data_IF_567778017409
#
_entry.id   IF_567778017409
#
_cell.length_a   1.000
_cell.length_b   1.000
_cell.length_c   1.000
_cell.angle_alpha   90.00
_cell.angle_beta   90.00
_cell.angle_gamma   90.00
#
_symmetry.space_group_name_H-M   'P 1'
#
loop_
_entity.id
_entity.type
_entity.pdbx_description
1 polymer ?
#
# COMPACT_ATOMS: atom_id res chain seq x y z
N UNK A 1 -17.34 -42.52 8.84
CA UNK A 1 -16.61 -41.25 7.39
C UNK A 1 -16.16 -40.04 7.67
N UNK A 2 -15.09 -39.97 8.06
CA UNK A 2 -14.26 -38.53 8.35
C UNK A 2 -13.97 -38.10 7.02
N UNK A 3 -14.62 -36.49 6.98
CA UNK A 3 -14.94 -35.66 6.10
C UNK A 3 -13.47 -35.06 6.12
N UNK A 4 -12.29 -35.43 5.30
CA UNK A 4 -11.04 -34.38 5.19
C UNK A 4 -11.35 -33.07 4.35
N UNK A 5 -11.68 -32.04 5.60
CA UNK A 5 -11.87 -30.41 4.42
C UNK A 5 -10.27 -29.79 4.54
N UNK A 6 -10.00 -30.50 2.85
CA UNK A 6 -9.03 -29.33 2.60
C UNK A 6 -9.34 -28.21 3.10
N UNK A 7 -8.09 -27.12 3.40
CA UNK A 7 -8.26 -25.47 3.62
C UNK A 7 -8.11 -25.34 2.07
N UNK A 8 -9.04 -24.40 1.24
CA UNK A 8 -9.22 -23.59 0.47
C UNK A 8 -8.24 -22.82 0.48
N UNK A 9 -7.22 -23.29 -0.65
CA UNK A 9 -6.30 -22.22 -0.48
C UNK A 9 -6.85 -20.41 -1.13
N UNK A 10 -6.85 -19.76 -0.18
CA UNK A 10 -8.07 -18.59 -0.33
C UNK A 10 -6.72 -17.26 -1.22
N UNK A 11 -5.51 -17.67 -1.02
CA UNK A 11 -4.55 -16.78 -1.27
C UNK A 11 -4.52 -16.19 -3.56
N UNK A 12 -4.91 -17.44 -3.62
CA UNK A 12 -4.92 -17.59 -5.32
C UNK A 12 -6.20 -16.28 -6.34
N UNK A 13 -7.07 -16.08 -4.83
CA UNK A 13 -8.73 -15.61 -5.48
C UNK A 13 -8.18 -14.05 -5.32
N UNK A 14 -7.35 -13.85 -4.51
CA UNK A 14 -7.35 -12.32 -4.05
C UNK A 14 -6.28 -11.62 -4.93
N UNK A 15 -5.48 -11.83 -5.71
CA UNK A 15 -4.85 -11.38 -6.69
C UNK A 15 -5.40 -10.64 -7.86
N UNK A 16 -6.44 -10.65 -7.72
CA UNK A 16 -7.44 -10.30 -9.48
C UNK A 16 -7.74 -8.89 -8.58
N UNK A 17 -7.41 -8.29 -7.79
CA UNK A 17 -7.76 -6.92 -8.02
C UNK A 17 -9.82 -6.87 -7.91
N UNK A 18 -10.43 -5.63 -7.23
CA UNK A 18 -11.81 -5.16 -7.76
C UNK A 18 -11.93 -4.55 -6.57
N UNK A 19 -13.33 -3.83 -6.52
CA UNK A 19 -13.61 -3.20 -5.46
C UNK A 19 -13.78 -4.63 -3.57
N UNK A 20 -13.53 -4.29 -2.62
CA UNK A 20 -13.52 -5.20 -2.06
C UNK A 20 -15.17 -5.37 -1.41
N UNK A 21 -15.74 -6.43 -1.36
CA UNK A 21 -17.33 -6.85 -1.56
C UNK A 21 -17.89 -5.90 0.16
N UNK A 22 -16.50 -5.83 0.83
CA UNK A 22 -17.28 -5.69 2.65
C UNK A 22 -16.07 -4.63 2.68
N UNK A 23 -16.91 -4.15 4.05
CA UNK A 23 -15.49 -3.27 4.61
C UNK A 23 -14.84 -4.31 5.80
N UNK A 24 -13.72 -4.09 5.60
CA UNK A 24 -12.79 -5.13 6.50
C UNK A 24 -12.67 -4.27 8.12
N UNK A 25 -12.74 -4.75 8.95
CA UNK A 25 -12.66 -4.40 10.33
C UNK A 25 -11.81 -4.56 11.06
N UNK A 26 -11.13 -3.88 12.22
CA UNK A 26 -10.49 -4.24 13.24
C UNK A 26 -11.39 -3.53 14.69
N UNK A 27 -11.52 -4.37 14.76
CA UNK A 27 -12.83 -4.20 15.99
C UNK A 27 -12.22 -4.66 17.40
N UNK A 28 -11.89 -3.16 18.22
CA UNK A 28 -11.69 -3.24 19.53
C UNK A 28 -12.45 -2.75 20.36
N UNK A 29 -12.92 -3.46 21.17
CA UNK A 29 -13.71 -3.47 22.09
C UNK A 29 -13.87 -2.13 23.25
N UNK A 30 -12.39 -1.52 23.37
CA UNK A 30 -11.68 -0.91 24.03
C UNK A 30 -11.30 0.52 23.56
N UNK A 31 -11.67 0.54 21.80
CA UNK A 31 -11.44 1.41 21.18
C UNK A 31 -11.82 2.75 21.72
N UNK A 32 -10.90 3.88 21.47
CA UNK A 32 -11.37 5.55 22.22
C UNK A 32 -11.75 6.11 20.71
N UNK A 33 -11.36 5.63 19.18
CA UNK A 33 -11.71 6.22 18.05
C UNK A 33 -11.80 5.14 16.68
N UNK A 34 -12.53 5.37 15.96
CA UNK A 34 -12.45 4.81 14.54
C UNK A 34 -11.98 5.46 13.71
N UNK A 35 -11.08 4.75 12.63
CA UNK A 35 -10.75 5.30 11.74
C UNK A 35 -11.07 4.34 10.01
N UNK A 36 -11.75 5.42 9.74
CA UNK A 36 -12.56 5.00 8.22
C UNK A 36 -11.29 4.98 7.14
N UNK A 37 -11.18 4.25 6.50
CA UNK A 37 -10.05 4.53 5.40
C UNK A 37 -10.61 3.82 4.09
N UNK A 38 -10.41 3.98 3.16
CA UNK A 38 -10.50 3.97 1.42
C UNK A 38 -8.77 4.24 0.74
N UNK A 39 -8.99 3.05 -0.01
CA UNK A 39 -7.66 2.73 -0.71
C UNK A 39 -8.28 2.79 -1.95
N UNK A 40 -7.96 3.74 -2.94
CA UNK A 40 -7.97 3.51 -4.09
C UNK A 40 -6.82 3.16 -4.84
N UNK A 41 -6.83 2.01 -5.56
CA UNK A 41 -5.02 1.94 -6.06
C UNK A 41 -5.28 0.28 -7.47
N UNK A 42 -4.23 0.19 -7.04
CA UNK A 42 -4.05 -1.77 -8.13
C UNK A 42 -3.39 -2.47 -7.55
N UNK A 43 -2.65 -3.35 -8.04
CA UNK A 43 -2.26 -4.63 -7.68
C UNK A 43 -0.75 -4.63 -6.38
N UNK A 44 -0.13 -3.18 -6.21
CA UNK A 44 0.51 -2.54 -5.22
C UNK A 44 -0.26 -2.30 -3.86
N UNK A 45 -1.30 -2.36 -4.17
CA UNK A 45 -2.53 -2.24 -3.07
C UNK A 45 -3.25 -3.57 -2.64
N UNK A 46 -3.40 -4.57 -3.60
CA UNK A 46 -4.39 -6.02 -3.17
C UNK A 46 -3.39 -7.20 -3.40
N UNK A 47 -2.05 -6.96 -3.85
CA UNK A 47 -1.05 -8.42 -3.45
C UNK A 47 -1.15 -9.02 -2.12
N UNK A 48 -1.34 -9.98 -1.93
CA UNK A 48 -1.30 -10.76 -0.74
C UNK A 48 -2.19 -10.38 0.51
N UNK A 49 -3.34 -9.68 -0.34
CA UNK A 49 -4.24 -8.79 0.85
C UNK A 49 -3.94 -7.87 1.54
N UNK A 50 -3.06 -7.25 1.21
CA UNK A 50 -2.54 -6.30 1.92
C UNK A 50 -3.17 -5.35 3.18
N UNK A 51 -5.00 -4.97 2.50
CA UNK A 51 -5.58 -4.00 3.19
C UNK A 51 -5.81 -5.32 4.45
N UNK A 52 -6.29 -6.36 4.83
CA UNK A 52 -6.16 -7.25 5.41
C UNK A 52 -5.32 -7.58 6.28
N UNK A 53 -4.07 -7.55 5.58
CA UNK A 53 -3.35 -7.43 6.59
C UNK A 53 -2.97 -6.18 7.80
N UNK A 54 -3.36 -5.39 7.55
CA UNK A 54 -3.37 -3.70 8.06
C UNK A 54 -4.79 -4.07 9.51
N UNK A 55 -5.50 -4.94 9.01
CA UNK A 55 -6.86 -5.22 9.87
C UNK A 55 -6.14 -6.33 10.81
N UNK A 56 -5.66 -7.73 10.48
CA UNK A 56 -4.66 -8.84 11.34
C UNK A 56 -4.07 -8.36 12.30
N UNK A 57 -3.16 -7.32 11.52
CA UNK A 57 -1.86 -6.17 12.76
C UNK A 57 -2.51 -5.52 13.52
N UNK A 58 -3.92 -4.89 13.16
CA UNK A 58 -4.51 -3.98 14.16
C UNK A 58 -5.02 -4.34 15.44
N UNK A 59 -5.77 -5.94 15.10
CA UNK A 59 -6.61 -6.92 16.23
C UNK A 59 -5.42 -7.70 16.75
N UNK A 60 -4.04 -7.64 16.48
CA UNK A 60 -3.05 -8.19 16.94
C UNK A 60 -1.98 -7.78 17.95
N UNK A 61 -2.44 -6.34 17.99
CA UNK A 61 -1.64 -5.39 18.77
C UNK A 61 -2.20 -5.10 20.35
N UNK A 62 -1.70 -5.54 21.33
CA UNK A 62 -2.60 -5.71 22.52
C UNK A 62 -2.68 -3.93 23.03
N UNK A 63 -1.78 -3.59 22.57
CA UNK A 63 -1.64 -2.12 23.11
C UNK A 63 -2.51 -0.81 22.52
N UNK A 64 -3.20 -1.40 20.89
CA UNK A 64 -4.33 -1.09 19.81
C UNK A 64 -5.34 -0.52 20.40
N UNK A 65 -5.75 0.84 20.69
CA UNK A 65 -6.77 1.43 21.23
C UNK A 65 -7.49 2.26 19.65
N UNK A 66 -7.31 2.11 18.73
CA UNK A 66 -7.72 2.72 17.52
C UNK A 66 -8.15 1.49 16.92
N UNK A 67 -9.91 1.59 16.45
CA UNK A 67 -10.31 0.49 15.59
C UNK A 67 -10.21 0.74 14.18
N UNK A 68 -10.34 0.06 12.99
CA UNK A 68 -9.84 0.64 11.83
C UNK A 68 -11.09 -0.02 10.68
N UNK A 69 -11.40 0.73 9.64
CA UNK A 69 -12.28 0.52 8.76
C UNK A 69 -11.88 0.57 7.86
N UNK A 70 -11.58 -0.82 6.89
CA UNK A 70 -10.69 -0.41 5.57
C UNK A 70 -11.38 -0.93 4.45
N UNK A 71 -11.77 -0.18 3.12
CA UNK A 71 -11.97 -0.54 2.08
C UNK A 71 -10.88 -0.17 1.13
N UNK A 72 -10.93 -1.23 -0.02
CA UNK A 72 -10.34 -1.05 -1.42
C UNK A 72 -11.53 -0.71 -2.56
N UNK A 73 -11.15 -0.13 -3.34
CA UNK A 73 -11.24 0.37 -4.52
C UNK A 73 -9.74 -0.49 -5.59
N UNK A 74 -9.63 -1.78 -6.15
CA UNK A 74 -8.26 -1.53 -6.74
C UNK A 74 -8.70 -1.97 -8.39
N UNK A 75 -8.18 -1.73 -9.57
CA UNK A 75 -7.85 -2.70 -10.26
C UNK A 75 -6.39 -2.74 -11.03
N UNK A 76 -6.25 -4.38 -11.55
CA UNK A 76 -4.57 -4.24 -11.89
C UNK A 76 -4.11 -3.67 -12.91
N UNK A 77 -2.77 -2.94 -12.51
CA UNK A 77 -2.28 -2.07 -13.17
C UNK A 77 -2.52 -0.70 -13.17
N UNK A 78 -4.22 -0.23 -13.19
CA UNK A 78 -4.78 0.75 -13.45
C UNK A 78 -4.04 1.94 -12.42
N UNK A 79 -4.33 3.32 -13.71
CA UNK A 79 -3.82 4.22 -13.15
C UNK A 79 -4.96 5.58 -12.53
N UNK A 80 -5.08 6.49 -11.87
CA UNK A 80 -5.74 7.24 -11.41
C UNK A 80 -6.86 7.75 -12.21
N UNK A 81 -6.35 7.90 -13.27
CA UNK A 81 -7.20 8.32 -14.52
C UNK A 81 -8.56 6.96 -15.12
N UNK A 82 -8.15 6.16 -14.91
CA UNK A 82 -8.61 5.00 -14.86
C UNK A 82 -9.56 4.70 -13.93
N UNK A 83 -9.01 4.83 -12.73
CA UNK A 83 -10.08 4.76 -11.32
C UNK A 83 -11.01 5.45 -11.29
N UNK A 84 -10.55 7.09 -11.58
CA UNK A 84 -11.54 8.19 -11.56
C UNK A 84 -12.36 7.69 -12.60
N UNK A 85 -12.42 7.25 -13.68
CA UNK A 85 -13.66 6.81 -15.08
C UNK A 85 -14.38 5.64 -14.76
N UNK A 86 -13.67 4.98 -13.43
CA UNK A 86 -14.64 3.61 -13.05
C UNK A 86 -15.74 4.57 -12.34
N UNK A 87 -16.77 3.49 -12.96
CA UNK A 87 -18.09 3.94 -12.30
C UNK A 87 -18.45 3.55 -10.94
N UNK A 88 -17.75 3.21 -10.19
CA UNK A 88 -17.89 2.52 -9.04
C UNK A 88 -17.38 3.09 -8.16
N UNK A 89 -16.19 3.88 -8.78
CA UNK A 89 -14.94 4.54 -7.66
C UNK A 89 -15.59 6.10 -6.89
N UNK A 90 -16.22 6.85 -7.52
CA UNK A 90 -16.95 7.89 -7.07
C UNK A 90 -18.43 7.47 -5.93
N UNK A 91 -19.22 7.05 -6.12
CA UNK A 91 -20.15 5.94 -4.99
C UNK A 91 -19.36 5.63 -4.59
N UNK A 92 -18.66 4.82 -4.16
CA UNK A 92 -18.02 4.23 -2.93
C UNK A 92 -17.03 5.25 -1.99
N UNK A 93 -16.59 6.49 -2.54
CA UNK A 93 -16.07 8.09 -1.94
C UNK A 93 -17.28 8.49 -1.61
N UNK A 94 -18.21 8.34 -1.87
CA UNK A 94 -19.12 9.96 -1.74
C UNK A 94 -20.26 9.33 -0.86
N UNK A 95 -20.68 8.05 -0.76
CA UNK A 95 -21.67 6.91 0.21
C UNK A 95 -22.23 6.90 1.38
N UNK A 96 -20.56 7.20 1.80
CA UNK A 96 -20.08 6.90 3.54
C UNK A 96 -19.08 8.15 3.72
N UNK A 97 -19.05 8.31 5.43
CA UNK A 97 -17.89 9.05 5.68
C UNK A 97 -16.85 8.15 5.97
N UNK A 98 -15.07 8.86 5.25
CA UNK A 98 -13.93 7.98 5.48
C UNK A 98 -13.03 9.42 6.00
N UNK A 99 -12.46 9.15 6.83
CA UNK A 99 -11.29 9.85 7.58
C UNK A 99 -10.35 10.35 6.63
N UNK A 100 -9.62 8.96 5.88
CA UNK A 100 -8.40 9.09 4.83
C UNK A 100 -9.15 8.24 3.52
N UNK A 101 -9.26 9.28 2.45
CA UNK A 101 -8.63 8.03 1.40
C UNK A 101 -6.92 8.28 0.87
N UNK A 102 -6.25 6.85 0.76
CA UNK A 102 -5.51 6.50 0.38
C UNK A 102 -5.32 6.56 -1.55
N UNK A 103 -4.49 7.57 -2.26
CA UNK A 103 -4.20 7.26 -3.24
C UNK A 103 -2.84 6.62 -3.68
N UNK A 104 -3.16 6.03 -4.67
CA UNK A 104 -1.74 4.76 -5.04
C UNK A 104 -1.83 4.50 -6.60
N UNK A 105 -1.02 5.41 -7.64
CA UNK A 105 -1.20 6.00 -8.87
C UNK A 105 -0.10 4.62 -9.19
N UNK A 106 -0.41 4.06 -10.67
CA UNK A 106 0.42 2.91 -10.93
C UNK A 106 1.87 3.11 -10.97
N UNK A 107 3.07 1.91 -10.24
CA UNK A 107 3.78 1.88 -10.21
C UNK A 107 5.30 2.67 -11.33
N UNK A 108 4.68 3.30 -12.18
CA UNK A 108 5.86 3.62 -13.05
C UNK A 108 5.17 5.00 -13.47
N UNK A 109 4.66 5.84 -13.12
CA UNK A 109 3.91 7.00 -13.53
C UNK A 109 4.63 8.55 -13.54
N UNK A 110 5.67 7.86 -12.60
CA UNK A 110 6.39 9.65 -12.17
C UNK A 110 7.79 9.36 -13.15
N UNK A 111 7.79 8.05 -14.04
CA UNK A 111 9.18 8.07 -14.99
C UNK A 111 8.37 9.06 -16.03
N UNK A 112 7.61 9.07 -16.54
CA UNK A 112 6.83 9.89 -17.93
C UNK A 112 5.86 11.21 -17.54
N UNK A 113 6.76 12.24 -18.31
CA UNK A 113 6.00 13.28 -18.34
C UNK A 113 4.50 13.65 -18.36
N UNK A 114 4.20 13.19 -19.19
CA UNK A 114 2.25 12.93 -19.79
C UNK A 114 1.86 12.46 -18.77
N UNK A 115 2.53 11.07 -17.95
CA UNK A 115 2.01 10.48 -16.61
C UNK A 115 2.09 11.25 -15.27
N UNK A 116 3.20 11.88 -15.49
CA UNK A 116 3.41 12.82 -14.34
C UNK A 116 2.77 14.02 -14.22
N UNK A 117 1.36 14.57 -15.13
CA UNK A 117 0.17 15.45 -16.15
C UNK A 117 -0.53 14.69 -15.41
N UNK A 118 -1.09 13.74 -15.68
CA UNK A 118 -2.47 13.19 -15.75
C UNK A 118 -2.94 12.52 -13.93
N UNK A 119 -1.56 12.08 -13.48
CA UNK A 119 -1.37 11.71 -12.15
C UNK A 119 -1.55 13.20 -11.15
N UNK A 120 -1.03 14.39 -11.18
CA UNK A 120 -1.49 15.68 -10.39
C UNK A 120 -2.73 15.82 -11.15
N UNK A 121 -3.89 15.90 -12.00
CA UNK A 121 -4.88 16.38 -12.52
C UNK A 121 -5.84 15.37 -11.77
N UNK A 122 -5.46 13.82 -11.23
CA UNK A 122 -6.48 12.90 -11.10
C UNK A 122 -6.40 13.03 -9.60
N UNK A 123 -5.48 13.07 -9.16
CA UNK A 123 -5.14 13.16 -7.57
C UNK A 123 -5.51 14.13 -7.19
N UNK A 124 -5.91 15.69 -7.45
CA UNK A 124 -6.10 16.54 -7.20
C UNK A 124 -8.52 16.55 -7.37
N UNK A 125 -8.33 16.18 -8.64
CA UNK A 125 -9.71 15.48 -8.42
C UNK A 125 -10.42 14.89 -7.68
N UNK A 126 -9.47 13.37 -7.20
CA UNK A 126 -10.20 12.85 -6.04
C UNK A 126 -9.68 13.32 -4.46
N UNK A 127 -9.23 13.85 -4.48
CA UNK A 127 -8.40 15.31 -3.21
C UNK A 127 -9.63 16.17 -3.10
N UNK A 128 -10.45 16.82 -3.99
CA UNK A 128 -11.27 17.45 -3.69
C UNK A 128 -12.75 16.97 -3.92
N UNK A 129 -12.50 15.43 -4.63
CA UNK A 129 -14.01 14.98 -3.57
C UNK A 129 -13.80 14.30 -2.33
N UNK A 130 -12.73 13.94 -1.77
CA UNK A 130 -11.86 13.48 -0.09
C UNK A 130 -12.51 14.72 0.59
N UNK A 131 -12.09 16.17 0.35
CA UNK A 131 -12.59 16.91 0.89
C UNK A 131 -13.76 17.38 1.23
N UNK A 132 -14.75 17.28 0.24
CA UNK A 132 -16.16 17.84 0.44
C UNK A 132 -16.84 16.78 1.27
N UNK A 133 -16.20 15.81 2.00
CA UNK A 133 -17.08 14.54 2.68
C UNK A 133 -16.17 14.79 3.85
N UNK A 134 -15.43 15.70 4.33
CA UNK A 134 -14.26 15.82 4.91
C UNK A 134 -13.09 14.97 5.58
N UNK A 135 -12.44 14.13 4.54
CA UNK A 135 -11.75 13.33 4.15
C UNK A 135 -10.63 13.71 4.32
N UNK A 136 -9.29 13.07 4.59
CA UNK A 136 -7.93 14.04 4.25
C UNK A 136 -7.44 12.96 3.24
N UNK A 137 -7.08 13.17 2.35
CA UNK A 137 -5.78 12.55 1.26
C UNK A 137 -4.16 11.81 1.92
N UNK A 138 -4.01 10.90 1.91
CA UNK A 138 -3.34 10.75 1.83
C UNK A 138 -2.55 10.08 0.79
N UNK A 139 -0.78 9.82 0.22
CA UNK A 139 -0.54 9.55 -0.85
C UNK A 139 0.55 7.92 -0.60
N UNK A 140 0.40 6.57 -0.76
CA UNK A 140 0.87 6.03 -1.04
C UNK A 140 2.07 5.66 -1.88
N UNK A 141 3.10 6.01 -1.18
CA UNK A 141 4.52 5.91 -2.05
C UNK A 141 5.28 4.64 -2.37
N UNK A 142 5.08 4.43 -3.58
CA UNK A 142 5.50 2.87 -4.27
C UNK A 142 6.96 3.01 -3.99
N UNK A 143 7.19 1.52 -4.79
CA UNK A 143 8.79 1.24 -4.97
C UNK A 143 9.40 1.17 -6.22
N UNK A 144 10.52 1.13 -6.66
CA UNK A 144 11.32 0.93 -7.36
C UNK A 144 10.80 -0.50 -8.01
N UNK A 145 11.39 -0.58 -9.32
CA UNK A 145 11.70 -2.26 -9.70
C UNK A 145 13.24 -2.97 -9.50
N UNK A 146 13.09 -3.80 -8.91
CA UNK A 146 14.29 -4.39 -8.25
C UNK A 146 15.70 -4.36 -9.06
N UNK A 147 16.64 -3.81 -8.80
CA UNK A 147 17.88 -4.03 -9.41
C UNK A 147 18.00 -5.10 -9.92
N UNK A 148 18.70 -4.94 -11.79
CA UNK A 148 19.04 -6.17 -12.46
C UNK A 148 17.70 -6.63 -13.27
N UNK A 149 16.73 -6.26 -12.45
CA UNK A 149 15.27 -6.64 -13.77
C UNK A 149 15.46 -6.05 -15.10
N UNK A 150 15.41 -6.65 -16.37
CA UNK A 150 15.16 -6.75 -17.57
C UNK A 150 14.92 -4.62 -18.01
N UNK A 151 13.44 -4.46 -17.13
CA UNK A 151 13.01 -3.26 -17.48
C UNK A 151 13.98 -2.21 -17.13
N UNK A 152 15.26 -1.89 -16.89
CA UNK A 152 16.19 -1.29 -17.16
C UNK A 152 16.68 -0.99 -18.08
N UNK A 153 16.72 -2.18 -18.92
CA UNK A 153 17.70 -2.41 -20.15
C UNK A 153 16.71 -2.10 -21.49
N UNK A 154 15.37 -1.65 -21.32
CA UNK A 154 14.22 -1.80 -22.45
C UNK A 154 14.17 -0.25 -22.88
N UNK A 155 14.83 -0.31 -24.28
CA UNK A 155 14.59 1.08 -24.66
C UNK A 155 13.64 2.43 -24.67
N UNK A 156 12.41 1.58 -24.38
CA UNK A 156 11.46 2.38 -24.17
C UNK A 156 11.86 3.47 -22.57
N UNK A 157 12.42 2.75 -21.52
CA UNK A 157 12.73 3.05 -20.27
C UNK A 157 14.47 3.77 -20.10
N UNK A 158 14.82 3.18 -21.02
CA UNK A 158 16.17 3.61 -20.95
C UNK A 158 16.67 4.74 -20.94
N UNK A 159 15.76 5.68 -21.71
CA UNK A 159 16.13 7.49 -21.96
C UNK A 159 16.33 7.77 -19.99
N UNK A 160 15.11 7.47 -19.81
CA UNK A 160 14.45 8.42 -18.25
C UNK A 160 15.54 7.20 -17.18
N UNK A 161 15.68 6.39 -17.25
CA UNK A 161 16.31 5.45 -15.97
C UNK A 161 17.53 4.54 -16.23
N UNK A 162 17.97 4.29 -14.93
CA UNK A 162 19.77 4.12 -14.67
C UNK A 162 19.75 2.51 -13.99
N UNK A 163 19.00 2.48 -12.89
CA UNK A 163 18.92 1.97 -12.05
C UNK A 163 17.71 1.90 -11.06
N UNK A 164 17.57 1.17 -9.84
CA UNK A 164 16.72 1.48 -8.93
C UNK A 164 16.49 2.21 -8.01
N UNK A 165 17.89 3.54 -8.01
CA UNK A 165 18.13 3.70 -7.25
C UNK A 165 17.63 5.39 -8.11
N UNK A 166 17.54 5.70 -9.11
CA UNK A 166 17.33 6.23 -9.93
C UNK A 166 15.82 6.75 -10.01
N UNK A 167 15.33 5.29 -10.43
CA UNK A 167 13.62 5.47 -10.23
C UNK A 167 13.41 5.77 -8.89
N UNK A 168 14.20 5.83 -8.12
CA UNK A 168 13.77 6.03 -6.26
C UNK A 168 13.63 7.20 -5.88
N UNK A 169 14.64 7.75 -6.22
CA UNK A 169 14.83 9.36 -6.18
C UNK A 169 14.07 9.83 -7.24
N UNK A 170 13.74 10.01 -8.52
CA UNK A 170 12.32 10.21 -9.49
C UNK A 170 10.84 9.75 -8.69
N UNK A 171 10.96 9.04 -8.16
CA UNK A 171 9.03 8.83 -7.47
C UNK A 171 9.08 9.70 -6.27
N UNK A 172 10.20 9.70 -4.96
CA UNK A 172 10.48 10.31 -4.04
C UNK A 172 10.35 11.71 -4.18
N UNK A 173 10.76 12.40 -5.20
CA UNK A 173 10.70 13.82 -5.56
C UNK A 173 9.28 13.96 -6.21
N UNK A 174 8.65 13.09 -7.14
CA UNK A 174 7.86 13.20 -7.76
C UNK A 174 5.98 13.20 -6.84
N UNK A 175 6.62 12.17 -6.05
CA UNK A 175 5.37 11.58 -4.88
C UNK A 175 5.69 13.17 -4.06
N UNK A 176 6.00 13.80 -3.34
CA UNK A 176 6.67 14.56 -2.43
C UNK A 176 5.92 16.06 -3.09
N UNK A 177 6.23 16.15 -4.36
CA UNK A 177 5.81 17.58 -5.29
C UNK A 177 4.44 17.24 -5.34
N UNK A 178 3.50 16.30 -5.29
CA UNK A 178 2.27 15.60 -5.37
C UNK A 178 1.45 15.47 -4.63
N UNK A 179 2.09 15.34 -3.16
CA UNK A 179 1.55 15.94 -1.75
C UNK A 179 1.63 17.13 -1.74
N UNK A 180 2.11 17.91 -1.70
CA UNK A 180 2.52 19.12 -1.48
C UNK A 180 1.86 20.34 -2.44
N UNK A 181 1.04 19.72 -3.61
CA UNK A 181 0.39 20.32 -5.00
C UNK A 181 -0.96 20.18 -4.17
N UNK A 182 -1.27 18.88 -3.43
CA UNK A 182 -2.49 18.45 -3.04
C UNK A 182 -2.64 18.26 -2.03
N UNK A 183 -1.73 18.99 -0.88
CA UNK A 183 -1.68 19.18 0.39
C UNK A 183 -2.32 17.89 0.88
N UNK A 184 -1.53 16.81 0.80
CA UNK A 184 -1.53 15.34 1.12
C UNK A 184 -0.51 15.29 1.96
N UNK A 185 -0.93 13.94 2.76
CA UNK A 185 0.50 13.67 3.84
C UNK A 185 1.33 12.22 2.57
N UNK A 186 2.63 11.83 2.79
CA UNK A 186 2.71 10.95 2.11
C UNK A 186 2.85 9.86 3.22
N UNK A 187 2.34 8.15 2.59
CA UNK A 187 2.97 7.17 3.23
C UNK A 187 4.00 6.72 2.64
N UNK A 188 5.36 6.88 3.55
CA UNK A 188 6.49 6.48 3.07
C UNK A 188 7.23 5.28 2.83
N UNK A 189 5.92 4.57 2.04
CA UNK A 189 6.92 2.89 2.08
C UNK A 189 7.23 2.61 1.34
N UNK A 190 7.90 3.34 0.34
CA UNK A 190 8.84 2.92 -0.90
C UNK A 190 10.47 3.55 0.39
N UNK A 191 10.61 4.18 1.12
CA UNK A 191 11.90 4.70 1.93
C UNK A 191 11.98 3.35 2.95
N UNK A 192 11.00 2.62 3.27
CA UNK A 192 11.47 1.94 4.46
C UNK A 192 11.58 0.37 3.23
N UNK A 193 11.17 0.31 2.46
CA UNK A 193 11.77 -0.79 1.47
C UNK A 193 13.13 -0.60 0.96
N UNK A 194 13.29 0.93 0.82
CA UNK A 194 14.66 0.94 0.20
C UNK A 194 15.84 0.64 1.48
N UNK A 195 15.77 1.20 2.66
CA UNK A 195 16.26 1.22 3.49
C UNK A 195 16.37 -0.87 3.80
N UNK A 196 14.89 -1.23 3.61
CA UNK A 196 15.57 -2.83 4.03
C UNK A 196 16.53 -3.28 3.20
N UNK A 197 16.03 -3.05 1.46
CA UNK A 197 17.37 -3.41 0.54
C UNK A 197 18.18 -3.55 0.65
N UNK A 198 18.97 -1.81 1.10
CA UNK A 198 19.74 -1.59 1.16
C UNK A 198 20.74 -2.53 2.71
N UNK A 199 19.84 -2.23 3.60
CA UNK A 199 20.67 -3.08 4.78
C UNK A 199 20.26 -4.65 5.49
N UNK A 200 19.28 -4.83 4.47
CA UNK A 200 18.76 -5.94 4.80
C UNK A 200 18.07 -6.87 3.42
N UNK A 201 19.58 -7.51 2.84
CA UNK A 201 19.44 -7.59 1.26
C UNK A 201 19.11 -9.29 1.72
N UNK A 202 19.20 -9.72 2.51
CA UNK A 202 18.61 -10.98 2.49
C UNK A 202 17.11 -11.18 3.08
N UNK A 203 16.50 -10.12 3.27
CA UNK A 203 14.93 -9.76 3.47
C UNK A 203 14.19 -9.30 1.97
N UNK A 204 14.01 -10.98 0.98
CA UNK A 204 13.61 -10.65 -0.41
C UNK A 204 11.57 -9.85 -0.19
N UNK A 205 11.64 -8.30 -1.02
CA UNK A 205 10.65 -7.59 -0.74
C UNK A 205 9.98 -7.75 -2.00
N UNK A 206 10.87 -8.11 -2.90
CA UNK A 206 10.16 -8.15 -4.30
C UNK A 206 9.52 -9.99 -4.81
N UNK A 207 8.84 -10.26 -5.34
CA UNK A 207 8.02 -11.40 -6.09
C UNK A 207 9.46 -11.76 -7.54
N UNK A 208 8.95 -12.59 -7.73
CA UNK A 208 9.89 -13.32 -8.84
C UNK A 208 9.99 -12.22 -10.23
N UNK A 209 8.92 -11.58 -10.70
CA UNK A 209 8.72 -10.45 -11.66
C UNK A 209 9.98 -9.32 -11.19
N UNK A 210 10.00 -9.24 -10.21
CA UNK A 210 10.97 -7.94 -9.90
C UNK A 210 10.28 -6.61 -9.64
N UNK A 211 8.94 -6.57 -9.35
CA UNK A 211 8.27 -5.54 -9.13
C UNK A 211 6.91 -5.74 -7.86
N UNK A 212 6.11 -6.53 -8.18
CA UNK A 212 5.26 -6.82 -7.38
C UNK A 212 5.94 -7.65 -5.92
N UNK A 213 5.00 -7.36 -4.72
CA UNK A 213 5.63 -7.68 -3.49
C UNK A 213 5.47 -9.35 -2.98
N UNK A 214 6.42 -9.28 -2.82
CA UNK A 214 6.66 -10.62 -1.77
C UNK A 214 5.72 -10.64 -0.68
N UNK A 215 5.58 -11.79 -0.27
CA UNK A 215 4.57 -11.92 1.05
C UNK A 215 5.11 -11.12 2.35
N UNK A 216 6.53 -10.92 2.64
CA UNK A 216 7.61 -10.34 3.10
C UNK A 216 7.30 -8.85 3.17
N UNK A 217 7.30 -8.52 1.56
CA UNK A 217 6.98 -7.40 1.04
C UNK A 217 5.63 -6.17 1.52
N UNK A 218 4.74 -7.20 1.36
CA UNK A 218 3.54 -6.59 1.51
C UNK A 218 3.24 -6.41 3.08
N UNK A 219 3.36 -7.41 3.74
CA UNK A 219 3.77 -7.29 5.49
C UNK A 219 4.37 -6.06 6.08
N UNK A 220 5.87 -5.60 5.25
CA UNK A 220 6.38 -4.22 5.72
C UNK A 220 5.29 -3.19 5.23
N UNK A 221 4.87 -3.57 4.40
CA UNK A 221 3.54 -2.34 3.44
C UNK A 221 2.71 -1.99 4.45
N UNK A 222 2.12 -3.50 5.20
CA UNK A 222 0.92 -3.49 6.28
C UNK A 222 1.19 -3.03 7.37
N UNK A 223 2.39 -3.05 7.87
CA UNK A 223 2.79 -2.58 8.96
C UNK A 223 3.05 -1.02 9.08
N UNK A 224 3.64 -0.27 7.93
CA UNK A 224 4.04 1.43 8.03
C UNK A 224 2.08 1.57 7.65
N UNK A 225 1.53 0.96 6.98
CA UNK A 225 0.19 1.63 7.10
C UNK A 225 -0.41 1.51 8.45
N UNK A 226 -0.28 0.62 9.13
CA UNK A 226 -0.92 0.11 10.30
C UNK A 226 -0.49 1.72 11.14
N UNK A 227 1.03 1.62 11.34
CA UNK A 227 1.99 2.55 12.01
C UNK A 227 1.22 4.21 11.66
N UNK A 228 1.04 4.41 10.01
CA UNK A 228 0.80 5.62 10.13
C UNK A 228 -0.93 6.18 10.44
N UNK A 229 -1.57 5.12 10.11
CA UNK A 229 -3.09 5.35 10.73
C UNK A 229 -3.24 5.36 12.09
N UNK A 230 -2.52 4.38 13.05
CA UNK A 230 -2.50 4.39 14.65
C UNK A 230 -1.69 5.08 15.02
N UNK A 231 -0.60 5.32 14.87
CA UNK A 231 0.44 6.32 15.45
C UNK A 231 1.35 5.19 16.63
N UNK A 232 0.67 3.73 16.33
CA UNK A 232 1.81 3.10 16.87
C UNK A 232 2.65 2.02 16.58
N UNK A 233 4.00 1.68 16.70
CA UNK A 233 4.72 0.77 16.55
C UNK A 233 4.45 -0.40 16.44
N UNK A 234 4.40 -0.84 15.29
CA UNK A 234 3.94 -2.47 15.05
C UNK A 234 4.60 -3.41 15.82
N UNK A 235 5.85 -3.32 16.85
CA UNK A 235 6.85 -4.30 17.30
C UNK A 235 5.47 -5.20 18.02
N UNK A 236 5.06 -4.59 18.80
CA UNK A 236 4.44 -5.75 19.91
C UNK A 236 3.27 -6.08 19.20
N UNK A 237 2.76 -6.28 17.74
CA UNK A 237 1.81 -7.18 17.15
C UNK A 237 2.42 -8.57 16.94
N UNK A 238 1.29 -9.53 17.47
CA UNK A 238 1.45 -11.01 17.23
C UNK A 238 0.85 -11.02 15.91
N UNK A 239 0.63 -10.83 15.19
CA UNK A 239 0.36 -11.51 14.09
C UNK A 239 1.65 -11.19 13.36
N UNK A 240 2.07 -12.16 12.26
CA UNK A 240 2.56 -12.87 11.17
C UNK A 240 2.01 -13.68 10.43
N UNK A 241 1.71 -13.02 9.08
CA UNK A 241 1.47 -13.93 7.78
C UNK A 241 1.51 -15.15 7.35
N UNK A 242 0.68 -16.06 7.64
CA UNK A 242 0.70 -17.05 6.76
C UNK A 242 1.25 -18.11 5.98
N UNK A 243 2.84 -18.64 6.01
CA UNK A 243 3.97 -18.60 5.08
C UNK A 243 5.04 -17.92 5.07
N UNK A 244 5.18 -16.86 6.02
CA UNK A 244 6.54 -15.74 6.68
C UNK A 244 7.05 -16.96 7.68
N UNK A 245 8.45 -16.92 7.84
CA UNK A 245 9.44 -17.53 9.09
C UNK A 245 9.53 -16.47 9.38
N UNK A 246 9.41 -16.89 11.13
CA UNK A 246 9.27 -16.32 12.27
C UNK A 246 10.61 -15.42 12.26
N UNK A 247 11.74 -15.72 12.07
CA UNK A 247 13.07 -14.37 12.17
C UNK A 247 12.65 -13.31 11.07
N UNK A 248 12.38 -13.67 9.95
CA UNK A 248 12.16 -12.47 8.52
C UNK A 248 11.31 -11.47 9.00
N UNK A 249 9.80 -12.26 9.60
CA UNK A 249 9.06 -11.47 10.49
C UNK A 249 8.56 -10.28 11.34
N UNK A 250 9.85 -11.28 12.48
CA UNK A 250 10.42 -10.17 13.44
C UNK A 250 11.21 -9.29 13.21
N UNK A 251 12.45 -9.22 12.39
CA UNK A 251 13.15 -8.34 11.37
C UNK A 251 12.66 -6.87 11.04
N UNK A 252 11.27 -7.37 9.92
CA UNK A 252 10.59 -6.35 9.30
C UNK A 252 10.02 -5.57 10.27
N UNK A 253 9.49 -6.45 11.55
CA UNK A 253 8.62 -5.55 12.81
C UNK A 253 9.52 -4.54 13.56
N UNK A 254 10.91 -5.10 13.24
CA UNK A 254 11.41 -3.82 14.18
C UNK A 254 11.60 -3.00 13.08
N UNK A 255 12.06 -3.38 11.51
CA UNK A 255 12.25 -2.08 10.96
C UNK A 255 11.03 -1.08 10.69
N UNK A 256 9.93 -1.60 10.53
CA UNK A 256 8.74 -1.01 10.45
C UNK A 256 8.49 0.08 11.90
N UNK A 257 8.82 -0.64 13.05
CA UNK A 257 8.93 -0.08 14.04
C UNK A 257 10.04 1.43 14.67
N UNK A 258 10.84 1.65 13.88
CA UNK A 258 12.14 2.26 14.59
C UNK A 258 12.93 3.09 13.62
N UNK A 259 12.41 2.56 12.30
CA UNK A 259 12.68 2.91 10.76
C UNK A 259 14.18 3.11 11.04
N UNK A 260 15.18 4.47 10.07
CA UNK A 260 16.39 4.02 9.69
C UNK A 260 17.86 4.21 10.50
N UNK A 261 16.94 4.00 12.47
CA UNK A 261 18.14 4.41 13.07
C UNK A 261 18.82 3.03 13.64
#
# INVERSE_FOLDING_TARGET
MLTLLFPMDNTQQNNKGGISPRILTANKTDASVTISVLFIGNSYTFYNNMPQMIIDIANSDPGNKVALELQSITIGGATLEQLWKDPRTLPALKNRHWDYVILQEQSTWAMFDDNRKKTREYAANFTNEARQIGAKTLIYQTWPRKQGTSWYKEAQFASALKDSNHMQSITASQTKFLADLIQAKVVPVSDYWMFTIDQHPDLELYDKDGSHPSLLGSYLTALIFYRTLTDRAPQETAYIPAGLEEMPAAQIKKIASYGKN
#
